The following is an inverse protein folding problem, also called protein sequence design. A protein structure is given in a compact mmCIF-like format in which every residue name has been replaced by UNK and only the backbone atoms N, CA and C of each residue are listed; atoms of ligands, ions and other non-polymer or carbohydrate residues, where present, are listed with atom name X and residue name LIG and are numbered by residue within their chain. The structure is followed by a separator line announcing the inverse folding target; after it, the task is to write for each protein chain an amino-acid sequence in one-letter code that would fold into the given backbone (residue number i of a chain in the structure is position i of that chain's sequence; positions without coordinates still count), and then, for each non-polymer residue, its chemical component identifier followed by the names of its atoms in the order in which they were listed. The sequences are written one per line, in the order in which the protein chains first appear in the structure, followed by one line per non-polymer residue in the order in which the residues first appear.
data_IF_712098401870
#
_entry.id   IF_712098401870
#
_cell.length_a   1.000
_cell.length_b   1.000
_cell.length_c   1.000
_cell.angle_alpha   90.00
_cell.angle_beta   90.00
_cell.angle_gamma   90.00
#
_symmetry.space_group_name_H-M   'P 1'
#
loop_
_entity.id
_entity.type
_entity.pdbx_description
1 polymer ?
#
# COMPACT_ATOMS: atom_id res chain seq x y z
N UNK A 1 10.77 5.60 -33.38
CA UNK A 1 11.09 4.35 -32.84
C UNK A 1 11.00 3.95 -31.68
N UNK A 2 12.18 4.80 -30.54
CA UNK A 2 12.46 4.60 -29.01
C UNK A 2 10.69 5.65 -28.32
N UNK A 3 11.01 6.70 -28.72
CA UNK A 3 9.92 8.08 -28.53
C UNK A 3 8.91 7.03 -28.86
N UNK A 4 8.00 6.78 -29.61
CA UNK A 4 6.91 6.20 -30.21
C UNK A 4 6.85 4.89 -29.12
N UNK A 5 7.50 4.12 -28.61
CA UNK A 5 7.14 3.36 -27.87
C UNK A 5 7.27 3.79 -26.14
N UNK A 6 7.91 3.99 -25.66
CA UNK A 6 8.07 4.50 -23.92
C UNK A 6 7.88 6.09 -24.32
N UNK A 7 7.71 6.99 -24.93
CA UNK A 7 7.12 8.47 -24.38
C UNK A 7 5.81 8.84 -25.08
N UNK A 8 5.21 8.74 -26.53
CA UNK A 8 4.44 8.93 -27.35
C UNK A 8 2.50 8.24 -26.44
N UNK A 9 2.23 7.26 -25.69
CA UNK A 9 1.74 6.41 -24.99
C UNK A 9 1.07 7.70 -23.92
N UNK A 10 2.19 8.22 -23.53
CA UNK A 10 2.34 9.48 -22.31
C UNK A 10 1.81 10.92 -22.49
N UNK A 11 2.59 11.24 -23.72
CA UNK A 11 2.84 12.37 -24.33
C UNK A 11 1.28 12.47 -25.19
N UNK A 12 0.64 11.65 -25.96
CA UNK A 12 -0.71 11.93 -26.73
C UNK A 12 -2.00 11.02 -26.37
N UNK A 13 -1.81 10.62 -25.12
CA UNK A 13 -2.97 10.19 -24.02
C UNK A 13 -3.09 10.83 -22.99
N UNK A 14 -4.47 11.61 -22.41
CA UNK A 14 -4.55 12.23 -21.17
C UNK A 14 -5.00 10.80 -20.29
N UNK A 15 -5.39 9.95 -20.55
CA UNK A 15 -5.82 8.94 -19.70
C UNK A 15 -4.68 7.97 -19.04
N UNK A 16 -3.80 7.96 -19.96
CA UNK A 16 -2.25 7.55 -19.76
C UNK A 16 -1.44 8.54 -19.01
N UNK A 17 -1.61 9.87 -19.24
CA UNK A 17 -0.46 11.09 -18.68
C UNK A 17 -1.34 10.84 -17.13
N UNK A 18 -2.75 10.88 -16.78
CA UNK A 18 -3.57 11.02 -15.28
C UNK A 18 -3.08 9.40 -14.46
N UNK A 19 -3.24 8.16 -15.43
CA UNK A 19 -2.65 7.26 -14.90
C UNK A 19 -1.52 7.23 -14.51
N UNK A 20 -0.28 7.30 -15.02
CA UNK A 20 0.64 7.35 -14.61
C UNK A 20 1.45 8.70 -13.31
N UNK A 21 0.18 9.56 -13.40
CA UNK A 21 1.19 10.03 -11.71
C UNK A 21 -0.01 10.10 -10.83
N UNK A 22 -0.68 9.21 -11.24
CA UNK A 22 -1.74 8.66 -10.12
C UNK A 22 -0.66 7.23 -9.53
N UNK A 23 -0.22 6.77 -10.07
CA UNK A 23 0.85 5.28 -10.07
C UNK A 23 1.61 5.96 -9.10
N UNK A 24 2.31 7.04 -9.51
CA UNK A 24 3.49 7.75 -9.03
C UNK A 24 3.21 8.39 -7.93
N UNK A 25 2.17 9.30 -7.47
CA UNK A 25 1.75 9.60 -6.17
C UNK A 25 1.54 8.42 -5.47
N UNK A 26 0.57 7.20 -5.44
CA UNK A 26 0.68 6.04 -4.71
C UNK A 26 1.64 5.54 -4.34
N UNK A 27 2.60 5.40 -5.46
CA UNK A 27 4.11 5.16 -4.91
C UNK A 27 5.16 5.67 -4.34
N UNK A 28 4.46 7.39 -4.16
CA UNK A 28 4.74 8.02 -2.93
C UNK A 28 4.94 7.84 -1.79
N UNK A 29 3.33 7.57 -1.67
CA UNK A 29 2.89 7.25 -0.51
C UNK A 29 2.67 5.98 0.49
N UNK A 30 2.66 4.89 -0.50
CA UNK A 30 2.32 3.62 0.14
C UNK A 30 4.07 3.10 0.53
N UNK A 31 4.54 3.42 -0.42
CA UNK A 31 6.15 3.10 -0.66
C UNK A 31 6.56 2.83 1.11
N UNK A 32 6.80 3.75 1.37
CA UNK A 32 7.15 4.29 2.20
C UNK A 32 6.90 3.26 3.52
N UNK A 33 5.34 3.29 3.80
CA UNK A 33 4.33 2.95 4.70
C UNK A 33 4.68 1.19 4.17
N UNK A 34 4.92 0.77 3.14
CA UNK A 34 5.10 -0.78 3.33
C UNK A 34 6.41 -1.14 3.82
N UNK A 35 7.63 -0.05 3.61
CA UNK A 35 8.63 0.00 4.27
C UNK A 35 8.89 -0.68 5.76
N UNK A 36 7.90 0.43 6.49
CA UNK A 36 7.80 0.43 8.11
C UNK A 36 6.45 -1.17 8.44
N UNK A 37 5.39 -1.70 7.37
CA UNK A 37 5.02 -2.51 7.67
C UNK A 37 5.62 -3.96 7.68
N UNK A 38 6.82 -4.20 6.67
CA UNK A 38 7.60 -5.08 7.03
C UNK A 38 8.86 -5.42 7.96
N UNK A 39 9.17 -4.27 8.27
CA UNK A 39 10.26 -4.43 9.19
C UNK A 39 9.37 -4.31 10.67
N UNK A 40 7.91 -4.18 10.30
CA UNK A 40 7.40 -4.95 11.84
C UNK A 40 6.39 -6.40 11.72
N UNK A 41 7.21 -6.73 10.44
CA UNK A 41 6.47 -7.90 10.17
C UNK A 41 5.04 -8.40 10.10
N UNK A 42 4.50 -6.78 9.47
CA UNK A 42 2.99 -6.83 9.53
C UNK A 42 2.57 -7.07 7.94
N UNK A 43 2.95 -7.80 6.85
CA UNK A 43 3.12 -7.74 5.74
C UNK A 43 1.78 -7.91 5.63
N UNK A 44 0.53 -8.67 5.90
CA UNK A 44 -0.68 -9.18 5.51
C UNK A 44 -1.85 -8.05 6.00
N UNK A 45 -1.33 -7.21 6.90
CA UNK A 45 -1.93 -6.06 6.76
C UNK A 45 -2.78 -5.15 5.97
N UNK A 46 -1.85 -5.07 5.01
CA UNK A 46 -2.59 -4.37 3.70
C UNK A 46 -3.52 -5.24 3.20
N UNK A 47 -3.91 -5.93 3.05
CA UNK A 47 -4.57 -7.23 2.24
C UNK A 47 -5.57 -7.29 3.41
N UNK A 48 -5.18 -7.93 4.69
CA UNK A 48 -6.84 -7.38 5.64
C UNK A 48 -7.26 -6.05 6.01
N UNK A 49 -6.98 -5.16 5.70
CA UNK A 49 -7.43 -3.37 6.12
C UNK A 49 -8.10 -3.30 4.32
N UNK A 50 -7.61 -4.03 3.41
CA UNK A 50 -8.52 -3.93 2.08
C UNK A 50 -9.96 -4.19 2.17
N UNK A 51 -10.09 -5.18 3.17
CA UNK A 51 -11.75 -5.72 3.32
C UNK A 51 -11.91 -5.28 4.36
N UNK A 52 -11.03 -5.15 5.68
CA UNK A 52 -11.73 -3.97 6.32
C UNK A 52 -13.29 -3.28 6.33
N UNK A 53 -12.02 -2.04 5.46
CA UNK A 53 -13.02 -1.15 4.71
C UNK A 53 -14.24 -1.20 3.79
N UNK A 54 -14.67 -2.68 3.45
CA UNK A 54 -15.57 -2.74 3.29
C UNK A 54 -17.10 -2.52 3.78
N UNK A 55 -17.35 -3.27 4.71
CA UNK A 55 -18.50 -2.57 5.55
C UNK A 55 -18.49 -1.15 5.72
N UNK A 56 -18.09 -0.28 6.13
CA UNK A 56 -17.99 1.47 6.12
C UNK A 56 -18.52 1.88 4.56
N UNK A 57 -17.65 1.16 3.66
CA UNK A 57 -17.86 1.50 2.03
C UNK A 57 -19.36 1.40 1.42
N UNK A 58 -19.99 -0.13 2.57
CA UNK A 58 -21.19 -0.42 1.63
C UNK A 58 -22.06 0.41 2.57
N UNK A 59 -21.81 0.52 3.76
CA UNK A 59 -23.27 1.50 4.68
C UNK A 59 -23.06 3.19 3.76
N UNK A 60 -21.69 3.65 3.28
CA UNK A 60 -21.71 4.93 2.82
C UNK A 60 -22.97 4.87 1.26
N UNK A 61 -22.45 3.80 0.89
CA UNK A 61 -23.21 3.20 -0.40
C UNK A 61 -24.68 3.56 -0.30
N UNK A 62 -25.23 3.09 0.99
CA UNK A 62 -26.40 2.67 2.02
C UNK A 62 -27.11 3.77 1.51
N UNK A 63 -26.52 4.87 2.13
CA UNK A 63 -27.30 6.50 2.43
C UNK A 63 -27.20 6.95 1.82
N UNK A 64 -26.25 7.34 0.59
CA UNK A 64 -26.14 8.35 -0.36
C UNK A 64 -25.59 7.80 -1.79
N UNK A 65 -26.27 6.63 -1.74
CA UNK A 65 -25.96 6.04 -3.18
C UNK A 65 -24.18 5.88 -4.06
N UNK A 66 -23.88 6.33 -4.90
CA UNK A 66 -22.61 6.50 -5.68
C UNK A 66 -21.96 7.42 -5.27
N UNK A 67 -22.10 7.72 -4.38
CA UNK A 67 -21.45 9.38 -3.73
C UNK A 67 -20.14 8.63 -3.37
N UNK A 68 -18.89 8.88 -4.49
CA UNK A 68 -17.36 8.56 -3.89
C UNK A 68 -17.19 8.89 -2.21
N UNK A 69 -17.43 10.25 -1.90
CA UNK A 69 -16.94 11.02 -0.76
C UNK A 69 -17.58 10.35 0.46
N UNK A 70 -18.91 9.79 0.82
CA UNK A 70 -19.70 8.72 1.67
C UNK A 70 -19.12 7.56 1.46
N UNK A 71 -18.85 6.93 0.32
CA UNK A 71 -17.71 5.63 0.26
C UNK A 71 -16.49 5.77 0.61
N UNK A 72 -15.91 6.84 1.00
CA UNK A 72 -14.74 6.79 0.94
C UNK A 72 -14.70 7.46 2.72
N UNK A 73 -15.52 8.04 3.17
CA UNK A 73 -15.41 8.51 4.41
C UNK A 73 -16.50 7.37 5.15
N UNK A 74 -16.93 6.52 5.11
CA UNK A 74 -17.30 5.31 5.58
C UNK A 74 -16.63 4.40 5.43
N UNK A 75 -15.49 3.99 4.23
CA UNK A 75 -14.20 2.81 4.57
C UNK A 75 -13.43 3.03 5.29
N UNK A 76 -13.13 4.44 5.59
CA UNK A 76 -12.22 5.49 6.34
C UNK A 76 -12.43 4.87 7.88
N UNK A 77 -14.09 5.49 8.31
CA UNK A 77 -14.48 5.09 9.81
C UNK A 77 -14.34 3.30 9.79
N UNK A 78 -14.54 2.89 8.89
CA UNK A 78 -15.07 1.37 9.13
C UNK A 78 -12.72 1.01 9.45
N UNK A 79 -12.60 1.24 8.72
CA UNK A 79 -10.38 0.94 8.39
C UNK A 79 -10.03 1.34 9.51
N UNK A 80 -10.39 2.69 10.24
CA UNK A 80 -9.85 3.18 11.76
C UNK A 80 -10.43 2.87 12.98
N UNK A 81 -11.69 2.08 13.08
CA UNK A 81 -12.22 1.66 13.65
C UNK A 81 -11.70 -0.18 13.64
N UNK A 82 -11.60 -0.80 12.71
CA UNK A 82 -10.86 -1.99 12.77
C UNK A 82 -9.54 -1.91 13.19
N UNK A 83 -8.49 -0.72 12.72
CA UNK A 83 -6.86 -0.67 13.23
C UNK A 83 -6.81 -0.25 14.50
N UNK A 84 -7.97 0.31 15.87
CA UNK A 84 -7.98 0.72 16.64
C UNK A 84 -8.26 -0.35 17.94
N UNK A 85 -9.07 -1.44 17.46
CA UNK A 85 -9.73 -2.39 17.78
C UNK A 85 -8.55 -3.38 17.75
N UNK A 86 -8.14 -3.51 16.51
CA UNK A 86 -6.90 -4.44 16.56
C UNK A 86 -5.77 -4.01 17.57
N UNK A 87 -5.22 -3.04 17.32
CA UNK A 87 -4.08 -2.16 18.26
C UNK A 87 -4.44 -2.14 19.86
N UNK A 88 -5.50 -2.31 19.87
CA UNK A 88 -6.20 -1.96 21.24
C UNK A 88 -5.93 -3.82 22.33
N UNK A 89 -6.31 -4.28 21.11
CA UNK A 89 -6.67 -5.89 21.80
C UNK A 89 -5.04 -6.68 21.84
N UNK A 90 -4.00 -5.95 20.97
CA UNK A 90 -2.44 -6.52 20.78
C UNK A 90 -1.94 -6.32 22.20
N UNK A 91 -2.03 -5.07 22.49
CA UNK A 91 -1.76 -4.28 23.97
C UNK A 91 -2.77 -4.90 25.02
N UNK A 92 -3.43 -4.74 25.23
CA UNK A 92 -4.53 -5.98 26.06
C UNK A 92 -4.27 -7.46 26.46
N UNK A 93 -4.21 -8.00 25.12
CA UNK A 93 -4.10 -9.41 25.25
C UNK A 93 -2.62 -10.00 24.80
N UNK A 94 -2.21 -11.20 24.98
CA UNK A 94 -1.10 -12.11 24.44
C UNK A 94 -1.10 -11.75 22.98
N UNK A 95 -2.26 -11.76 22.20
CA UNK A 95 -2.35 -11.65 20.79
C UNK A 95 -1.76 -10.82 20.02
N UNK A 96 -1.00 -11.14 18.98
CA UNK A 96 -0.45 -10.62 18.33
C UNK A 96 -0.96 -9.86 16.98
N UNK A 97 -0.54 -8.38 16.96
CA UNK A 97 -1.65 -7.09 16.15
C UNK A 97 -1.88 -8.16 14.79
N UNK A 98 -0.97 -8.74 13.77
CA UNK A 98 -1.24 -9.22 12.69
C UNK A 98 -2.69 -10.39 12.94
N UNK A 99 -2.36 -10.85 14.32
CA UNK A 99 -3.69 -12.09 14.27
C UNK A 99 -4.65 -11.78 14.48
N UNK A 100 -4.78 -10.27 15.46
CA UNK A 100 -6.18 -9.36 15.79
C UNK A 100 -6.33 -9.27 14.45
N UNK A 101 -5.82 -8.22 13.67
CA UNK A 101 -6.30 -8.01 12.76
C UNK A 101 -6.81 -9.00 11.64
N UNK A 102 -6.25 -10.22 11.32
CA UNK A 102 -6.71 -11.41 10.72
C UNK A 102 -8.36 -11.69 11.48
N UNK A 103 -8.31 -11.66 12.46
CA UNK A 103 -9.82 -12.12 12.62
C UNK A 103 -10.93 -10.27 12.55
N UNK A 104 -10.19 -9.33 12.44
CA UNK A 104 -11.40 -8.05 12.44
C UNK A 104 -11.41 -8.25 10.97
N UNK A 105 -10.35 -8.67 10.23
CA UNK A 105 -10.96 -8.77 8.93
C UNK A 105 -12.07 -9.69 8.53
N UNK A 106 -11.65 -10.91 9.15
CA UNK A 106 -12.83 -12.14 8.63
C UNK A 106 -14.15 -11.17 9.25
N UNK A 107 -14.19 -10.76 10.20
CA UNK A 107 -15.59 -10.26 10.49
C UNK A 107 -16.20 -8.99 10.00
N UNK A 108 -15.18 -8.06 9.71
CA UNK A 108 -15.56 -7.09 8.84
C UNK A 108 -16.07 -7.14 7.08
N UNK A 109 -15.58 -8.03 6.76
CA UNK A 109 -15.73 -9.07 5.26
C UNK A 109 -17.47 -9.79 5.60
N UNK A 110 -17.75 -10.55 6.67
CA UNK A 110 -18.61 -11.44 6.80
C UNK A 110 -20.30 -10.22 7.19
N UNK A 111 -19.58 -8.99 7.48
CA UNK A 111 -20.44 -8.02 7.86
C UNK A 111 -21.03 -7.27 6.75
N UNK A 112 -19.88 -7.05 5.80
CA UNK A 112 -19.78 -6.12 4.46
C UNK A 112 -20.81 -7.12 2.81
N UNK A 113 -20.09 -8.52 3.32
CA UNK A 113 -20.52 -9.23 2.27
C UNK A 113 -22.60 -9.10 2.89
N UNK A 114 -22.72 -9.18 3.95
CA UNK A 114 -24.08 -9.92 4.40
C UNK A 114 -24.87 -8.15 4.11
N UNK A 115 -23.95 -6.90 4.09
CA UNK A 115 -25.10 -5.82 4.44
C UNK A 115 -25.37 -5.65 2.59
N UNK A 116 -24.31 -5.85 1.81
CA UNK A 116 -24.88 -6.40 0.39
C UNK A 116 -25.96 -7.12 -0.38
N UNK A 117 -25.34 -8.45 0.40
CA UNK A 117 -26.85 -9.34 -0.08
C UNK A 117 -27.98 -9.46 0.45
N UNK A 118 -28.33 -8.58 1.63
CA UNK A 118 -29.73 -8.61 2.29
C UNK A 118 -30.16 -7.35 1.51
N UNK A 119 -29.45 -6.08 0.92
CA UNK A 119 -30.06 -4.63 -0.03
C UNK A 119 -30.33 -5.88 -1.32
N UNK A 120 -29.75 -6.60 -1.71
CA UNK A 120 -29.97 -7.51 -3.52
C UNK A 120 -29.38 -5.91 -4.25
N UNK A 121 -28.01 -5.32 -4.14
CA UNK A 121 -27.47 -4.46 -4.78
C UNK A 121 -26.73 -5.59 -5.57
N UNK A 122 -26.64 -5.30 -7.35
CA UNK A 122 -25.88 -6.10 -8.30
C UNK A 122 -24.72 -5.15 -8.05
N UNK A 123 -24.02 -5.13 -7.02
CA UNK A 123 -22.55 -4.12 -7.07
C UNK A 123 -21.50 -5.19 -7.48
N UNK A 124 -21.42 -5.03 -8.82
CA UNK A 124 -20.01 -5.90 -9.27
C UNK A 124 -18.34 -5.76 -8.12
N UNK A 125 -18.69 -6.51 -7.38
CA UNK A 125 -17.65 -6.41 -6.50
C UNK A 125 -16.54 -6.78 -7.10
N UNK A 126 -16.15 -7.27 -8.53
CA UNK A 126 -15.16 -7.47 -8.75
C UNK A 126 -14.38 -5.88 -9.55
N UNK A 127 -15.01 -5.01 -10.21
CA UNK A 127 -14.96 -3.79 -10.24
C UNK A 127 -14.43 -3.05 -9.35
N UNK A 128 -14.99 -3.40 -8.00
CA UNK A 128 -14.28 -2.44 -6.94
C UNK A 128 -13.21 -3.00 -6.24
N UNK A 129 -12.58 -4.50 -6.68
CA UNK A 129 -11.47 -5.00 -6.66
C UNK A 129 -10.46 -4.67 -7.49
N UNK A 130 -11.00 -4.80 -8.69
CA UNK A 130 -9.80 -4.53 -10.09
C UNK A 130 -9.66 -3.12 -10.16
N UNK A 131 -10.82 -1.92 -9.61
CA UNK A 131 -10.55 -0.64 -9.95
C UNK A 131 -10.34 -0.34 -11.11
N UNK A 132 -10.22 0.98 -12.19
CA UNK A 132 -9.81 1.66 -13.33
C UNK A 132 -8.87 2.37 -12.89
N UNK A 133 -7.25 1.91 -13.15
CA UNK A 133 -6.20 3.17 -13.27
C UNK A 133 -6.17 4.00 -14.48
N UNK A 134 -6.80 3.46 -15.38
CA UNK A 134 -7.19 4.20 -16.51
C UNK A 134 -8.36 5.30 -16.58
N UNK A 135 -9.16 5.22 -15.59
CA UNK A 135 -10.25 6.20 -15.44
C UNK A 135 -10.43 7.07 -14.83
N UNK A 136 -9.27 7.54 -13.95
CA UNK A 136 -8.82 8.56 -13.61
C UNK A 136 -9.64 9.62 -13.71
N UNK A 137 -10.23 10.67 -12.99
CA UNK A 137 -10.86 12.24 -13.16
C UNK A 137 -9.76 12.70 -12.05
N UNK A 138 -9.94 14.31 -12.57
CA UNK A 138 -9.30 15.56 -11.68
C UNK A 138 -9.30 14.90 -10.09
N UNK A 139 -10.54 14.54 -9.54
CA UNK A 139 -10.67 14.57 -8.40
C UNK A 139 -10.16 13.28 -7.73
N UNK A 140 -10.01 12.31 -8.17
CA UNK A 140 -9.48 11.40 -7.72
C UNK A 140 -8.14 11.32 -7.54
N UNK A 141 -7.06 12.00 -8.65
CA UNK A 141 -6.24 12.15 -9.30
C UNK A 141 -5.64 13.44 -7.86
N UNK A 142 -6.57 14.60 -7.54
CA UNK A 142 -6.35 15.45 -6.38
C UNK A 142 -6.51 14.39 -5.07
N UNK A 143 -7.17 13.61 -4.91
CA UNK A 143 -7.37 12.87 -3.61
C UNK A 143 -5.83 11.96 -2.80
N UNK A 144 -5.54 11.27 -4.56
CA UNK A 144 -4.16 10.93 -4.22
C UNK A 144 -3.22 11.65 -4.15
N UNK A 145 -2.84 12.94 -4.63
CA UNK A 145 -1.86 13.70 -4.51
C UNK A 145 -2.01 14.32 -3.18
N UNK A 146 -3.23 14.69 -2.72
CA UNK A 146 -3.38 14.96 -1.21
C UNK A 146 -2.99 14.04 -0.24
N UNK A 147 -3.50 12.29 -0.36
CA UNK A 147 -3.11 11.73 0.56
C UNK A 147 -1.87 11.18 0.24
N UNK A 148 -0.57 11.28 -0.58
CA UNK A 148 0.43 10.89 -0.53
C UNK A 148 1.66 12.36 0.23
N UNK A 149 0.81 13.34 -0.46
CA UNK A 149 1.46 14.33 0.87
C UNK A 149 1.80 14.50 1.99
N UNK A 150 -0.06 14.31 2.73
CA UNK A 150 -0.13 14.07 4.27
C UNK A 150 0.61 12.72 4.34
N UNK A 151 0.73 11.73 3.70
CA UNK A 151 1.35 10.47 4.19
C UNK A 151 3.28 11.10 4.63
N UNK A 152 3.44 11.66 3.78
CA UNK A 152 5.05 12.03 3.40
C UNK A 152 4.86 13.00 4.37
N UNK A 153 4.52 13.90 4.90
CA UNK A 153 4.66 15.12 6.19
C UNK A 153 3.88 14.14 7.37
N UNK A 154 2.90 13.44 7.70
CA UNK A 154 2.77 12.45 8.99
C UNK A 154 4.13 11.66 9.29
N UNK A 155 4.57 10.63 8.22
CA UNK A 155 6.09 10.07 8.36
C UNK A 155 6.96 10.70 8.51
N UNK A 156 6.59 12.15 7.95
CA UNK A 156 8.30 12.71 8.56
C UNK A 156 8.44 13.59 10.36
N UNK A 157 7.32 13.77 10.50
CA UNK A 157 6.77 14.11 11.89
C UNK A 157 7.04 12.55 13.01
N UNK A 158 7.11 11.59 12.24
CA UNK A 158 6.89 10.15 13.37
C UNK A 158 7.90 9.42 13.15
N UNK A 159 8.81 9.76 12.05
CA UNK A 159 10.11 9.04 11.51
C UNK A 159 10.50 8.11 12.70
N UNK A 160 11.25 9.45 13.48
CA UNK A 160 11.83 9.23 14.68
C UNK A 160 11.91 8.08 15.23
N UNK A 161 10.18 8.28 15.86
CA UNK A 161 10.38 7.16 17.08
C UNK A 161 9.63 6.56 16.21
N UNK A 162 9.17 6.27 14.59
CA UNK A 162 8.93 4.74 14.49
C UNK A 162 10.17 4.05 14.23
N UNK A 163 11.18 4.55 13.52
CA UNK A 163 12.28 3.83 13.65
C UNK A 163 12.57 3.50 14.61
N UNK A 164 12.90 3.74 15.61
CA UNK A 164 13.11 3.37 16.81
C UNK A 164 12.21 2.30 17.81
N UNK A 165 10.89 2.47 17.34
CA UNK A 165 10.02 1.10 17.73
C UNK A 165 10.18 0.21 16.69
N UNK A 166 10.94 -0.05 15.79
CA UNK A 166 11.16 -0.91 14.41
C UNK A 166 12.42 -2.00 15.01
N UNK A 167 13.41 -0.66 15.74
CA UNK A 167 14.64 -1.68 15.72
C UNK A 167 14.64 -1.77 17.51
N UNK A 168 14.04 -1.30 18.66
CA UNK A 168 13.88 -1.60 20.29
C UNK A 168 13.06 -1.12 20.20
N UNK A 169 11.76 -1.50 20.33
CA UNK A 169 10.63 -1.18 21.16
C UNK A 169 10.50 -0.83 22.43
N UNK A 170 11.60 -1.57 23.71
CA UNK A 170 11.81 -1.63 24.57
C UNK A 170 12.52 -0.19 25.07
N UNK A 171 13.89 -0.10 24.45
CA UNK A 171 14.38 1.23 24.58
C UNK A 171 13.15 3.05 24.20
N UNK A 172 12.43 2.60 23.29
CA UNK A 172 11.92 3.78 23.15
C UNK A 172 11.00 3.45 24.53
N UNK A 173 10.66 2.72 24.76
CA UNK A 173 8.97 2.61 26.21
C UNK A 173 10.28 3.60 27.33
N UNK A 174 11.03 2.97 27.65
CA UNK A 174 12.09 3.24 28.49
C UNK A 174 12.31 5.08 28.37
N UNK A 175 12.55 5.39 27.49
CA UNK A 175 12.93 7.08 27.22
C UNK A 175 11.82 7.86 26.86
N UNK A 176 11.02 7.53 26.37
CA UNK A 176 9.33 7.87 25.31
C UNK A 176 8.37 7.62 25.77
N UNK A 177 7.26 8.45 25.94
CA UNK A 177 6.07 8.30 25.69
C UNK A 177 5.71 7.89 24.22
N UNK A 178 6.24 8.44 23.51
CA UNK A 178 6.11 8.42 21.93
C UNK A 178 5.63 7.54 20.92
N UNK A 179 5.78 6.34 21.43
CA UNK A 179 6.25 5.02 20.55
C UNK A 179 4.35 5.14 20.32
N UNK A 180 3.28 5.22 21.45
CA UNK A 180 2.49 5.07 21.28
C UNK A 180 1.58 5.68 19.85
N UNK A 181 1.42 6.98 20.66
CA UNK A 181 0.73 8.17 19.57
C UNK A 181 1.73 7.54 17.85
N UNK A 182 2.88 7.72 17.95
CA UNK A 182 3.49 6.86 16.88
C UNK A 182 3.11 6.26 15.97
N UNK A 183 2.60 5.26 16.57
CA UNK A 183 2.10 4.11 15.84
C UNK A 183 0.36 4.06 15.78
N UNK A 184 -0.15 5.00 16.42
CA UNK A 184 -1.33 5.25 15.98
C UNK A 184 -1.72 5.93 15.12
N UNK A 185 -1.13 6.80 14.60
CA UNK A 185 -0.93 8.07 13.34
C UNK A 185 0.05 7.15 12.04
N UNK A 186 0.74 6.11 12.70
CA UNK A 186 0.97 4.99 11.35
C UNK A 186 0.26 4.39 10.71
N UNK A 187 -0.71 3.80 11.87
CA UNK A 187 -1.80 3.13 11.22
C UNK A 187 -2.86 4.34 10.84
N UNK A 188 -2.87 5.53 11.14
CA UNK A 188 -3.99 5.79 10.28
C UNK A 188 -3.47 6.46 8.87
N UNK A 189 -2.55 6.74 8.65
CA UNK A 189 -1.56 6.84 7.79
C UNK A 189 -1.97 5.65 6.65
N UNK A 190 -1.61 4.65 7.17
CA UNK A 190 -2.11 3.48 6.57
C UNK A 190 -3.62 3.07 5.78
N UNK A 191 -4.33 3.18 6.80
CA UNK A 191 -5.69 3.31 6.54
C UNK A 191 -5.95 4.65 5.58
N UNK A 192 -5.88 5.99 5.69
CA UNK A 192 -5.69 6.74 4.26
C UNK A 192 -5.47 5.96 3.15
N UNK A 193 -3.95 5.94 2.72
CA UNK A 193 -3.62 5.31 2.01
C UNK A 193 -4.03 4.04 1.32
N UNK A 194 -4.23 3.22 1.82
CA UNK A 194 -5.27 2.07 1.71
C UNK A 194 -6.51 2.47 1.07
N UNK A 195 -7.32 3.42 1.90
CA UNK A 195 -8.47 3.86 1.18
C UNK A 195 -9.13 4.41 -0.14
N UNK A 196 -7.84 5.31 0.26
CA UNK A 196 -7.68 6.08 -1.28
C UNK A 196 -7.22 5.52 -2.40
N UNK A 197 -6.33 4.69 -2.37
CA UNK A 197 -5.60 3.62 -3.46
C UNK A 197 -6.79 2.85 -3.41
N UNK A 198 -7.31 2.13 -2.72
CA UNK A 198 -8.46 1.30 -3.11
C UNK A 198 -9.21 1.71 -4.87
N UNK A 199 -10.46 3.05 -4.02
CA UNK A 199 -11.40 3.99 -4.74
C UNK A 199 -10.64 4.32 -6.14
N UNK A 200 -8.92 4.85 -6.19
CA UNK A 200 -8.39 5.14 -7.47
C UNK A 200 -7.94 4.04 -8.43
N UNK A 201 -7.30 3.07 -7.79
CA UNK A 201 -6.52 2.33 -8.65
C UNK A 201 -6.73 1.03 -8.33
N UNK A 202 -7.48 0.70 -7.16
CA UNK A 202 -8.12 -0.90 -6.73
C UNK A 202 -7.47 -1.60 -5.97
N UNK A 203 -7.77 -2.32 -5.26
CA UNK A 203 -7.25 -2.78 -4.27
C UNK A 203 -5.95 -3.73 -4.78
N UNK A 204 -6.09 -4.50 -5.58
CA UNK A 204 -4.33 -5.07 -5.97
C UNK A 204 -3.59 -3.96 -6.04
N UNK A 205 -3.70 -3.31 -7.01
CA UNK A 205 -2.75 -2.02 -7.28
C UNK A 205 -2.07 -1.69 -6.31
N UNK A 206 -3.44 -1.19 -5.08
CA UNK A 206 -2.87 -0.53 -3.71
C UNK A 206 -1.98 -1.15 -3.03
N UNK A 207 -2.42 -2.74 -2.75
CA UNK A 207 -1.52 -2.91 -1.77
C UNK A 207 -0.03 -3.72 -2.42
N UNK A 208 -0.23 -4.08 -3.56
CA UNK A 208 0.42 -4.38 -4.59
C UNK A 208 2.10 -3.28 -4.67
N UNK A 209 1.57 -2.05 -5.15
CA UNK A 209 2.57 -1.25 -4.86
C UNK A 209 3.29 -0.66 -3.30
N UNK A 210 2.48 -1.16 -2.64
CA UNK A 210 2.76 -0.40 -1.09
C UNK A 210 4.00 -2.02 -0.87
N UNK A 211 3.63 -3.15 -1.18
CA UNK A 211 4.12 -4.12 -0.38
C UNK A 211 5.51 -4.70 -1.10
N UNK A 212 5.38 -5.35 -2.56
CA UNK A 212 6.09 -5.16 -3.50
C UNK A 212 7.35 -4.36 -3.58
N UNK A 213 7.48 -3.32 -3.89
CA UNK A 213 8.44 -2.28 -3.65
C UNK A 213 9.20 -2.11 -2.30
N UNK A 214 8.47 -2.27 -1.64
CA UNK A 214 8.94 -2.11 -0.17
C UNK A 214 9.88 -3.79 -0.09
N UNK A 215 9.38 -4.92 -0.17
CA UNK A 215 10.28 -5.81 -0.57
C UNK A 215 11.56 -5.98 -1.13
N UNK A 216 11.35 -5.66 -2.18
CA UNK A 216 12.47 -5.03 -3.08
C UNK A 216 13.70 -4.13 -2.51
N UNK A 217 13.01 -3.13 -2.04
CA UNK A 217 14.13 -2.37 -1.29
C UNK A 217 15.28 -3.02 0.52
N UNK A 218 14.36 -3.96 0.64
CA UNK A 218 14.98 -4.91 1.42
C UNK A 218 15.95 -5.46 0.86
N UNK A 219 16.07 -6.29 -0.46
CA UNK A 219 17.34 -6.50 -1.11
C UNK A 219 18.46 -5.73 -1.20
N UNK A 220 18.17 -4.27 -1.33
CA UNK A 220 19.13 -3.81 -1.53
C UNK A 220 19.60 -2.72 -0.18
N UNK A 221 19.10 -2.49 0.36
CA UNK A 221 19.50 -1.57 1.49
C UNK A 221 19.19 -2.17 3.10
N UNK A 222 20.13 -1.80 4.01
CA UNK A 222 20.41 -1.91 5.23
C UNK A 222 19.84 -1.00 5.94
N UNK A 223 20.06 0.10 5.90
CA UNK A 223 19.38 1.67 6.47
C UNK A 223 17.92 1.97 5.98
N UNK A 224 16.82 2.23 6.72
CA UNK A 224 15.60 2.64 6.77
C UNK A 224 15.26 3.30 5.14
N UNK A 225 16.09 4.49 5.69
CA UNK A 225 15.91 5.72 4.82
C UNK A 225 15.93 4.97 3.25
N UNK A 226 17.33 4.52 2.89
CA UNK A 226 17.21 3.85 1.48
C UNK A 226 16.32 2.86 1.33
N UNK A 227 15.93 2.01 1.68
CA UNK A 227 15.24 0.95 2.02
C UNK A 227 13.73 1.93 1.41
N UNK A 228 13.27 2.76 1.95
CA UNK A 228 12.09 3.99 1.41
C UNK A 228 12.73 4.27 0.35
N UNK A 229 13.65 5.04 -0.19
CA UNK A 229 14.29 5.55 -1.42
C UNK A 229 13.70 4.77 -2.57
N UNK A 230 14.82 3.11 -2.30
CA UNK A 230 14.51 2.22 -2.67
C UNK A 230 13.07 1.63 -3.18
N UNK A 231 12.67 1.79 -2.22
CA UNK A 231 11.14 1.30 -2.63
C UNK A 231 10.06 1.55 -3.11
N UNK A 232 10.19 3.27 -3.19
CA UNK A 232 9.52 4.54 -4.12
C UNK A 232 9.70 4.26 -5.39
N UNK A 233 10.79 4.55 -5.69
CA UNK A 233 12.25 3.94 -6.91
C UNK A 233 11.53 3.19 -7.61
N UNK A 234 11.30 2.00 -6.94
CA UNK A 234 10.85 0.67 -7.68
C UNK A 234 9.18 0.26 -8.31
N UNK A 235 8.79 1.36 -6.86
CA UNK A 235 7.58 1.53 -7.16
C UNK A 235 6.66 2.69 -8.44
N UNK A 236 7.61 3.64 -8.70
CA UNK A 236 7.58 4.22 -9.72
C UNK A 236 7.43 3.88 -10.84
N UNK A 237 9.17 2.74 -11.34
CA UNK A 237 9.54 1.79 -12.10
C UNK A 237 8.25 0.74 -12.35
N UNK A 238 7.70 0.45 -11.45
CA UNK A 238 6.73 -0.64 -11.95
C UNK A 238 5.86 -0.23 -12.66
N UNK A 239 5.40 1.22 -11.80
CA UNK A 239 4.23 1.65 -12.63
C UNK A 239 4.08 2.11 -14.07
N UNK A 240 5.43 3.01 -14.12
CA UNK A 240 5.73 3.64 -15.73
C UNK A 240 6.10 1.83 -16.65
N UNK A 241 6.67 0.99 -16.96
CA UNK A 241 6.96 0.05 -17.29
C UNK A 241 5.76 -1.28 -16.88
N UNK A 242 4.57 -1.14 -16.19
CA UNK A 242 3.07 -1.49 -16.61
C UNK A 242 2.36 -1.17 -16.48
N UNK A 243 2.39 0.31 -16.92
CA UNK A 243 1.28 0.88 -17.83
C UNK A 243 1.83 0.76 -19.28
N UNK A 244 3.00 0.70 -19.58
CA UNK A 244 3.20 0.94 -21.03
C UNK A 244 3.09 -1.16 -21.40
N UNK A 245 3.45 -1.63 -21.04
CA UNK A 245 3.45 -3.07 -20.94
C UNK A 245 1.41 -3.42 -21.12
N UNK A 246 0.72 -2.63 -20.13
CA UNK A 246 -0.56 -2.65 -20.46
C UNK A 246 -1.37 -2.22 -21.81
N UNK A 247 -0.62 -0.99 -22.24
CA UNK A 247 -0.89 -0.07 -23.31
C UNK A 247 -0.94 -0.82 -24.89
N UNK A 248 0.54 -1.38 -24.45
CA UNK A 248 1.00 -2.33 -25.92
C UNK A 248 0.37 -3.41 -25.42
N UNK A 249 -0.21 -4.28 -24.59
CA UNK A 249 -0.62 -5.45 -24.59
C UNK A 249 -2.43 -5.57 -24.57
N UNK A 250 -2.62 -4.67 -24.50
CA UNK A 250 -4.49 -4.44 -23.89
C UNK A 250 -4.29 -5.41 -22.41
N UNK A 251 -3.25 -5.47 -21.68
CA UNK A 251 -3.98 -6.11 -20.69
C UNK A 251 -4.15 -5.16 -19.93
N UNK A 252 -4.90 -5.81 -18.61
CA UNK A 252 -5.68 -4.88 -17.38
C UNK A 252 -4.08 -3.71 -16.34
N UNK A 253 -4.20 -2.86 -16.27
CA UNK A 253 -3.14 -1.73 -16.04
C UNK A 253 -2.78 -2.22 -14.55
N UNK A 254 -3.77 -2.51 -13.51
CA UNK A 254 -3.23 -2.69 -12.41
C UNK A 254 -2.88 -4.12 -11.99
N UNK A 255 -3.11 -5.26 -12.50
CA UNK A 255 -2.26 -6.55 -12.61
C UNK A 255 -0.91 -6.32 -13.30
N UNK A 256 -0.69 -5.63 -15.14
CA UNK A 256 0.21 -5.76 -15.44
C UNK A 256 1.63 -4.80 -14.84
N UNK A 257 0.93 -3.79 -13.76
CA UNK A 257 1.60 -3.08 -12.58
C UNK A 257 2.43 -3.62 -11.84
N UNK A 258 1.40 -4.86 -11.35
CA UNK A 258 2.21 -5.67 -10.10
C UNK A 258 3.01 -6.69 -10.81
N UNK A 259 2.65 -7.39 -12.01
CA UNK A 259 3.88 -8.30 -12.68
C UNK A 259 4.82 -7.53 -13.10
N UNK A 260 5.04 -6.39 -13.46
CA UNK A 260 6.56 -5.86 -13.43
C UNK A 260 7.26 -5.59 -12.03
N UNK A 261 6.03 -5.10 -11.43
CA UNK A 261 6.78 -5.52 -9.95
C UNK A 261 7.06 -6.55 -9.45
N UNK A 262 6.39 -7.46 -9.72
CA UNK A 262 6.94 -9.21 -9.34
C UNK A 262 8.27 -9.72 -10.11
N UNK A 263 8.37 -9.07 -11.47
CA UNK A 263 9.83 -9.48 -12.39
C UNK A 263 11.09 -8.84 -11.23
N UNK A 264 10.94 -7.01 -10.99
CA UNK A 264 11.88 -6.46 -10.11
C UNK A 264 12.24 -7.27 -8.78
N UNK A 265 11.36 -8.18 -8.09
CA UNK A 265 11.36 -8.26 -7.13
C UNK A 265 12.09 -9.70 -7.07
N UNK A 266 11.74 -10.71 -8.41
CA UNK A 266 12.28 -11.71 -9.02
C UNK A 266 13.79 -11.67 -9.11
N UNK A 267 14.07 -10.76 -9.86
CA UNK A 267 15.53 -9.97 -10.10
C UNK A 267 16.42 -9.65 -8.56
N UNK A 268 15.94 -8.95 -7.62
CA UNK A 268 16.06 -8.61 -6.46
C UNK A 268 16.40 -9.66 -5.66
N UNK A 269 15.78 -10.51 -5.63
CA UNK A 269 15.92 -11.93 -4.85
C UNK A 269 17.17 -12.37 -5.21
N UNK A 270 17.49 -12.52 -6.62
CA UNK A 270 18.72 -13.04 -6.86
C UNK A 270 19.96 -12.42 -6.95
N UNK A 271 19.61 -11.14 -7.16
CA UNK A 271 21.16 -10.15 -6.81
C UNK A 271 20.98 -9.45 -6.28
N UNK A 272 19.89 -9.06 -4.99
CA UNK A 272 20.30 -8.00 -4.23
C UNK A 272 21.27 -7.93 -3.66
N UNK A 273 22.13 -6.59 -3.06
CA UNK A 273 23.32 -6.52 -2.39
C UNK A 273 23.35 -7.06 -1.20
N UNK A 274 22.35 -6.98 -0.41
CA UNK A 274 22.03 -7.22 1.16
C UNK A 274 21.13 -8.64 1.64
N UNK A 275 20.83 -9.33 0.58
CA UNK A 275 20.70 -11.09 0.58
C UNK A 275 20.02 -11.52 -0.37
N UNK A 276 20.40 -10.86 -1.40
CA UNK A 276 20.48 -11.88 -3.09
C UNK A 276 20.90 -13.02 -2.72
N UNK A 277 20.06 -14.10 -2.97
CA UNK A 277 20.52 -15.53 -3.40
C UNK A 277 21.72 -15.91 -4.18
N UNK A 278 22.32 -14.99 -5.29
CA UNK A 278 23.71 -15.51 -6.02
C UNK A 278 24.84 -15.19 -4.72
N UNK A 279 24.72 -14.18 -3.87
CA UNK A 279 25.70 -13.61 -2.83
C UNK A 279 25.80 -14.61 -1.53
N UNK A 280 24.67 -15.32 -1.46
CA UNK A 280 24.52 -16.11 -0.54
C UNK A 280 25.40 -17.40 -0.88
N UNK A 281 25.22 -18.16 -2.24
CA UNK A 281 25.72 -19.16 -2.78
C UNK A 281 27.03 -18.76 -3.35
N UNK A 282 27.53 -17.41 -3.49
CA UNK A 282 29.13 -17.13 -3.29
C UNK A 282 29.40 -15.98 -2.53
N UNK A 283 29.57 -16.78 -1.33
CA UNK A 283 30.28 -15.95 -0.24
C UNK A 283 31.30 -15.21 -0.60
N UNK A 284 31.82 -13.59 -0.97
CA UNK A 284 32.91 -12.84 -1.53
C UNK A 284 33.87 -13.35 0.17
N UNK A 285 34.96 -13.75 -0.14
CA UNK A 285 35.89 -14.56 0.81
C UNK A 285 36.06 -12.46 1.95
N UNK A 286 35.70 -13.23 3.24
CA UNK A 286 35.88 -12.14 4.10
C UNK A 286 37.32 -12.37 4.44
N UNK A 287 38.19 -11.16 3.90
CA UNK A 287 39.59 -10.67 4.43
C UNK A 287 39.37 -10.43 5.74
N UNK A 288 39.57 -11.42 6.55
CA UNK A 288 39.73 -10.88 8.60
C UNK A 288 41.07 -10.52 8.58
N UNK A 289 41.09 -9.47 8.70
CA UNK A 289 42.35 -8.39 8.98
C UNK A 289 42.12 -8.59 10.55
#
# INVERSE_FOLDING_TARGET
MLYDIFVAPFAEFDFMRRALVGVMALALGAGPIGVFLMLRRMSLVGDAMAHAVLPGAAIGFLISGLNIFAMTAGGLIAGFVVALLAGLIARSTELKEDASLAVFFLISLAVGVTIISVRGTNIDLLHFLFGSVLALDDQTLTLIAINATVTLFGLAIIYRPLVLECVDPLYLRSVSKSGGPAHLIFLALLVINLVSGFHALGTLLAVGIMMVPAAIGRFWARDVTMMVVIAVLAGMLSGYAGLLLSFHTAAPAGPAVILVAGILYAISLLFGSVGGLVRQLFPGRHLEA
#
